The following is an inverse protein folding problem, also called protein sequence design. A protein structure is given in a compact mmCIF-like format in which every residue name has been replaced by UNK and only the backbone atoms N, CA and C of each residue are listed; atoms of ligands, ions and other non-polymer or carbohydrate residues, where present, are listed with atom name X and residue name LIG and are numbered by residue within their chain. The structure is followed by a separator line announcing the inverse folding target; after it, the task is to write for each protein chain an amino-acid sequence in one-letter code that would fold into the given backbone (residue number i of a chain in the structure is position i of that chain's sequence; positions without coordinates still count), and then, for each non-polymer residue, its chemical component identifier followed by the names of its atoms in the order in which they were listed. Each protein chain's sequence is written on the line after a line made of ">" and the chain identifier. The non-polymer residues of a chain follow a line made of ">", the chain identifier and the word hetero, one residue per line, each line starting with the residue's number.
data_IF_172671624190
#
_entry.id   IF_172671624190
#
_cell.length_a   1.000
_cell.length_b   1.000
_cell.length_c   1.000
_cell.angle_alpha   90.00
_cell.angle_beta   90.00
_cell.angle_gamma   90.00
#
_symmetry.space_group_name_H-M   'P 1'
#
loop_
_entity.id
_entity.type
_entity.pdbx_description
1 polymer ?
#
# COMPACT_ATOMS: atom_id res chain seq x y z
N UNK A 1 -7.58 5.70 -6.41
CA UNK A 1 -7.60 5.21 -7.70
C UNK A 1 -8.54 4.88 -9.00
N UNK A 2 -9.84 3.94 -8.23
CA UNK A 2 -10.79 4.27 -9.01
C UNK A 2 -12.12 5.11 -8.82
N UNK A 3 -11.54 6.48 -8.48
CA UNK A 3 -12.58 7.65 -8.49
C UNK A 3 -12.79 8.00 -9.62
N UNK A 4 -13.47 8.89 -9.92
CA UNK A 4 -13.27 9.84 -10.94
C UNK A 4 -12.44 10.93 -11.50
N UNK A 5 -11.88 11.41 -10.48
CA UNK A 5 -11.04 12.10 -10.42
C UNK A 5 -9.74 10.84 -9.80
N UNK A 6 -8.91 10.05 -11.03
CA UNK A 6 -8.13 9.17 -10.66
C UNK A 6 -6.67 9.96 -9.92
N UNK A 7 -6.21 9.07 -8.48
CA UNK A 7 -4.94 9.49 -7.82
C UNK A 7 -4.45 7.93 -8.20
N UNK A 8 -2.88 7.87 -8.70
CA UNK A 8 -2.28 6.81 -8.48
C UNK A 8 -1.94 6.39 -7.10
N UNK A 9 -1.02 5.30 -7.41
CA UNK A 9 -0.21 4.16 -6.31
C UNK A 9 0.97 5.44 -5.81
N UNK A 10 1.93 6.32 -6.64
CA UNK A 10 2.60 7.06 -6.39
C UNK A 10 2.36 7.82 -5.74
N UNK A 11 1.57 8.13 -6.30
CA UNK A 11 0.66 9.82 -5.40
C UNK A 11 0.32 9.56 -3.79
N UNK A 12 -0.66 8.36 -3.86
CA UNK A 12 -1.17 7.58 -2.50
C UNK A 12 0.09 7.48 -1.32
N UNK A 13 1.49 7.08 -2.24
CA UNK A 13 2.36 6.24 -1.21
C UNK A 13 3.17 7.80 -1.09
N UNK A 14 3.44 8.55 -1.47
CA UNK A 14 4.39 9.80 -1.34
C UNK A 14 3.56 10.44 -0.32
N UNK A 15 1.87 11.22 -0.76
CA UNK A 15 1.03 11.24 0.46
C UNK A 15 1.47 10.84 1.63
N UNK A 16 0.85 9.61 1.83
CA UNK A 16 1.18 8.96 3.09
C UNK A 16 2.61 9.37 4.10
N UNK A 17 3.78 8.65 3.28
CA UNK A 17 5.12 9.58 3.80
C UNK A 17 4.98 10.97 3.70
N UNK A 18 4.55 12.08 3.11
CA UNK A 18 4.34 13.63 3.85
C UNK A 18 3.46 13.52 4.58
N UNK A 19 2.72 13.02 4.55
CA UNK A 19 1.79 12.81 6.00
C UNK A 19 2.55 11.78 7.23
N UNK A 20 3.34 11.45 7.35
CA UNK A 20 4.31 11.05 8.65
C UNK A 20 5.17 11.64 8.92
N UNK A 21 5.69 12.48 7.94
CA UNK A 21 7.13 13.36 7.80
C UNK A 21 6.21 14.55 8.91
N UNK A 22 5.00 14.98 8.55
CA UNK A 22 4.04 16.44 8.96
C UNK A 22 3.97 15.97 10.21
N UNK A 23 3.43 14.86 10.77
CA UNK A 23 3.29 14.22 11.82
C UNK A 23 4.27 14.59 12.87
N UNK A 24 5.26 13.93 12.78
CA UNK A 24 6.35 14.25 13.26
C UNK A 24 6.94 15.29 13.61
N UNK A 25 7.21 16.12 12.53
CA UNK A 25 6.98 17.75 12.93
C UNK A 25 6.17 18.39 14.04
N UNK A 26 5.07 18.05 13.80
CA UNK A 26 3.96 18.55 14.45
C UNK A 26 4.12 18.10 15.98
N UNK A 27 4.37 17.06 16.33
CA UNK A 27 4.94 16.53 17.47
C UNK A 27 6.30 17.26 18.59
N UNK A 28 6.99 18.55 17.53
CA UNK A 28 7.66 19.29 18.04
C UNK A 28 9.19 19.02 17.95
N UNK A 29 8.94 17.38 17.11
CA UNK A 29 10.32 16.90 17.18
C UNK A 29 11.65 17.27 16.11
N UNK A 30 12.90 18.10 16.64
CA UNK A 30 13.81 18.86 15.79
C UNK A 30 14.06 17.60 14.80
N UNK A 31 13.35 17.94 13.39
CA UNK A 31 13.79 16.70 12.37
C UNK A 31 14.66 17.39 11.11
N UNK A 32 15.70 17.11 11.32
CA UNK A 32 17.23 17.61 10.32
C UNK A 32 17.36 16.56 9.22
N UNK A 33 16.81 15.53 9.32
CA UNK A 33 17.26 14.40 8.10
C UNK A 33 16.47 13.26 7.85
N UNK A 34 15.96 13.20 6.71
CA UNK A 34 14.67 11.93 6.45
C UNK A 34 15.74 11.01 5.28
N UNK A 35 15.44 9.75 5.58
CA UNK A 35 16.40 8.61 4.41
C UNK A 35 14.53 8.07 4.44
N UNK A 36 14.69 7.75 2.74
CA UNK A 36 13.22 7.17 2.15
C UNK A 36 14.00 6.59 1.06
N UNK A 37 13.25 5.35 1.15
CA UNK A 37 13.35 4.29 0.15
C UNK A 37 12.81 4.58 -0.99
N UNK A 38 12.81 4.22 -2.45
CA UNK A 38 11.71 4.44 -3.51
C UNK A 38 12.47 3.09 -4.60
N UNK A 39 11.17 2.97 -5.31
CA UNK A 39 11.11 2.33 -6.39
C UNK A 39 11.37 2.66 -7.36
N UNK A 40 10.91 4.17 -7.58
CA UNK A 40 11.11 5.07 -8.62
C UNK A 40 12.09 6.02 -8.72
N UNK A 41 11.90 7.26 -9.81
CA UNK A 41 13.26 8.10 -9.64
C UNK A 41 13.07 8.82 -8.29
N UNK A 42 14.42 8.62 -7.65
CA UNK A 42 14.73 9.01 -6.43
C UNK A 42 15.03 10.64 -6.75
N UNK A 43 15.15 11.15 -7.62
CA UNK A 43 15.55 12.57 -7.47
C UNK A 43 14.61 13.51 -8.13
N UNK A 44 13.36 12.83 -8.74
CA UNK A 44 12.15 13.41 -8.56
C UNK A 44 11.08 13.79 -7.59
N UNK A 45 11.10 12.65 -7.04
CA UNK A 45 10.96 12.17 -5.13
C UNK A 45 11.60 13.22 -4.01
N UNK A 46 13.08 13.16 -3.74
CA UNK A 46 13.83 14.22 -3.71
C UNK A 46 13.47 15.40 -3.83
N UNK A 47 13.10 16.09 -4.67
CA UNK A 47 12.88 17.19 -5.32
C UNK A 47 11.55 17.66 -4.47
N UNK A 48 10.67 17.36 -4.32
CA UNK A 48 8.99 17.01 -3.95
C UNK A 48 9.05 16.93 -2.72
N UNK A 49 10.01 16.35 -1.82
CA UNK A 49 9.87 16.37 -0.44
C UNK A 49 10.65 17.52 -0.18
N UNK A 50 11.92 18.47 -0.70
CA UNK A 50 12.63 19.67 -0.67
C UNK A 50 11.64 20.69 -0.43
N UNK A 51 10.86 20.65 -1.76
CA UNK A 51 10.66 21.54 -1.76
C UNK A 51 9.17 21.82 -0.82
N UNK A 52 8.61 20.44 -0.24
CA UNK A 52 7.59 20.57 0.66
C UNK A 52 8.23 20.68 2.07
N UNK A 53 9.20 20.57 2.51
CA UNK A 53 9.92 20.58 3.40
C UNK A 53 11.39 21.23 3.65
N UNK A 54 11.42 22.46 3.12
CA UNK A 54 12.41 23.34 2.70
C UNK A 54 13.77 23.11 4.28
N UNK A 55 13.46 23.37 5.18
CA UNK A 55 14.00 23.05 6.70
C UNK A 55 14.87 21.18 6.90
N UNK A 56 14.37 20.87 6.22
CA UNK A 56 14.51 19.00 6.36
C UNK A 56 15.26 19.20 5.25
N UNK A 57 16.56 18.09 5.23
CA UNK A 57 17.54 17.39 4.36
C UNK A 57 16.92 16.49 3.84
N UNK A 58 17.03 15.29 2.45
CA UNK A 58 15.99 14.44 2.04
C UNK A 58 17.20 13.73 1.28
N UNK A 59 17.49 12.50 1.79
CA UNK A 59 17.97 11.37 1.42
C UNK A 59 17.52 10.88 0.55
N UNK A 60 16.98 10.40 -0.46
CA UNK A 60 16.30 8.99 -1.12
C UNK A 60 17.19 8.66 -2.06
N UNK A 61 16.97 7.48 -1.99
CA UNK A 61 17.84 6.34 -2.43
C UNK A 61 16.83 5.13 -2.52
N UNK A 62 17.29 4.54 -3.96
CA UNK A 62 16.70 2.65 -4.49
C UNK A 62 17.67 2.00 -3.19
N UNK A 63 16.65 0.68 -2.53
CA UNK A 63 17.02 -0.29 -1.36
C UNK A 63 17.75 0.69 -0.12
N UNK A 64 17.33 1.61 -0.02
CA UNK A 64 17.72 2.60 1.13
C UNK A 64 18.08 1.83 2.36
N UNK A 65 16.90 0.93 2.45
CA UNK A 65 16.81 -0.19 3.62
C UNK A 65 18.34 -1.20 3.81
N UNK A 66 18.94 -1.30 2.81
CA UNK A 66 20.37 -1.83 2.70
C UNK A 66 21.13 -1.37 3.03
N UNK A 67 21.19 0.30 2.97
CA UNK A 67 22.78 1.02 2.75
C UNK A 67 22.16 1.97 4.43
N UNK A 68 21.05 2.30 4.85
CA UNK A 68 21.19 3.28 5.93
C UNK A 68 20.37 2.39 7.01
N UNK A 69 20.46 2.19 8.52
CA UNK A 69 20.21 1.53 9.22
C UNK A 69 19.02 2.58 9.87
N UNK A 70 18.18 3.19 9.67
CA UNK A 70 17.28 3.98 10.07
C UNK A 70 15.81 3.33 9.34
N UNK A 71 16.68 3.20 7.87
CA UNK A 71 15.33 2.59 6.79
C UNK A 71 15.46 1.09 7.12
N UNK A 72 16.35 0.81 7.11
CA UNK A 72 16.13 -0.70 7.86
C UNK A 72 15.00 -1.16 8.89
N UNK A 73 15.54 -0.48 9.75
CA UNK A 73 14.50 -0.29 10.70
C UNK A 73 12.91 0.01 10.64
N UNK A 74 12.50 1.22 9.89
CA UNK A 74 11.46 1.44 9.03
C UNK A 74 10.75 0.34 8.53
N UNK A 75 11.52 -0.30 7.50
CA UNK A 75 11.27 -1.11 6.82
C UNK A 75 10.57 -2.59 7.84
N UNK A 76 11.61 -2.68 8.77
CA UNK A 76 11.29 -3.81 9.19
C UNK A 76 10.01 -3.79 10.55
N UNK A 77 9.74 -1.92 11.06
CA UNK A 77 8.36 -1.56 11.51
C UNK A 77 7.33 -2.24 10.25
N UNK A 78 7.45 -1.27 8.96
CA UNK A 78 6.25 -1.26 8.14
C UNK A 78 5.42 -3.17 7.88
N UNK A 79 6.48 -4.09 7.88
CA UNK A 79 6.68 -5.53 7.68
C UNK A 79 5.93 -5.89 8.65
N UNK A 80 6.39 -5.80 9.74
CA UNK A 80 5.68 -6.61 10.91
C UNK A 80 4.38 -6.10 11.26
N UNK A 81 3.99 -4.60 10.98
CA UNK A 81 3.06 -3.78 11.36
C UNK A 81 1.86 -4.42 10.31
N UNK A 82 2.13 -4.40 8.93
CA UNK A 82 1.26 -4.88 7.71
C UNK A 82 0.81 -6.61 7.95
N UNK A 83 2.03 -7.75 8.53
CA UNK A 83 0.97 -8.59 8.92
C UNK A 83 0.52 -8.87 9.77
N UNK A 84 0.69 -8.16 11.02
CA UNK A 84 0.20 -7.87 12.41
C UNK A 84 -1.49 -7.52 11.89
N UNK A 85 -1.71 -6.68 10.88
CA UNK A 85 -2.86 -5.81 10.44
C UNK A 85 -3.57 -7.44 9.61
N UNK A 86 -2.36 -7.96 8.72
CA UNK A 86 -3.54 -8.94 7.64
C UNK A 86 -3.68 -10.26 9.21
N UNK A 87 -2.99 -10.29 10.14
CA UNK A 87 -3.65 -11.77 11.08
C UNK A 87 -4.74 -10.87 11.57
N UNK A 88 -4.77 -10.02 12.34
CA UNK A 88 -5.75 -9.46 13.03
C UNK A 88 -7.17 -8.65 11.96
N UNK A 89 -7.01 -8.77 10.47
CA UNK A 89 -8.33 -8.20 9.53
C UNK A 89 -9.31 -9.42 9.89
N UNK A 90 -10.50 -8.56 10.56
CA UNK A 90 -11.80 -8.83 10.33
C UNK A 90 -12.60 -8.52 9.08
N UNK A 91 -12.77 -10.25 8.34
CA UNK A 91 -13.90 -9.63 7.99
C UNK A 91 -15.05 -9.31 7.72
N UNK A 92 -15.64 -8.40 7.46
CA UNK A 92 -17.17 -8.22 7.78
C UNK A 92 -18.00 -8.73 6.90
N UNK A 93 -17.99 -9.32 5.79
CA UNK A 93 -19.02 -10.28 4.92
C UNK A 93 -18.92 -11.43 5.56
N UNK A 94 -20.74 -10.87 5.11
CA UNK A 94 -21.04 -12.62 5.82
C UNK A 94 -21.31 -13.78 4.82
N UNK A 95 -19.90 -14.08 4.17
CA UNK A 95 -20.05 -15.29 2.85
C UNK A 95 -20.29 -16.18 4.12
N UNK A 96 -20.89 -17.45 4.09
CA UNK A 96 -20.33 -19.24 4.62
C UNK A 96 -19.09 -19.04 4.37
N UNK A 97 -17.90 -20.10 4.77
CA UNK A 97 -17.04 -20.35 4.72
C UNK A 97 -16.22 -19.24 3.82
N UNK A 98 -15.92 -18.15 4.50
CA UNK A 98 -15.06 -17.09 4.61
C UNK A 98 -13.54 -17.35 5.35
N UNK A 99 -12.57 -17.96 4.59
CA UNK A 99 -11.75 -18.08 5.65
C UNK A 99 -10.30 -17.37 5.49
N UNK A 100 -9.37 -17.53 6.58
CA UNK A 100 -7.74 -15.92 6.53
C UNK A 100 -6.96 -16.53 5.70
N UNK A 101 -7.33 -17.66 5.45
CA UNK A 101 -5.80 -18.26 4.27
C UNK A 101 -5.36 -17.25 2.81
N UNK A 102 -5.07 -16.32 3.12
CA UNK A 102 -4.77 -15.35 2.11
C UNK A 102 -3.78 -15.70 1.11
N UNK A 103 -3.08 -16.72 1.25
CA UNK A 103 -1.68 -16.70 0.72
C UNK A 103 -0.81 -15.60 1.18
N UNK A 104 0.28 -15.35 0.21
CA UNK A 104 0.91 -14.15 0.45
C UNK A 104 0.50 -12.54 0.31
N UNK A 105 -0.77 -12.57 -0.54
CA UNK A 105 -1.34 -11.55 -1.01
C UNK A 105 -1.06 -11.04 -2.23
N UNK A 106 0.05 -11.83 -2.78
CA UNK A 106 0.70 -11.63 -4.50
C UNK A 106 -0.03 -11.93 -5.49
N UNK A 107 -0.24 -11.12 -6.98
CA UNK A 107 -0.82 -11.45 -7.45
C UNK A 107 0.03 -12.94 -8.10
N UNK A 108 1.16 -13.09 -8.45
CA UNK A 108 1.95 -14.37 -8.73
C UNK A 108 1.55 -15.67 -7.86
N UNK A 109 1.11 -15.49 -6.64
CA UNK A 109 0.99 -17.03 -5.64
C UNK A 109 -0.46 -17.23 -6.17
N UNK A 110 -0.30 -18.53 -5.95
CA UNK A 110 -1.47 -19.85 -6.33
C UNK A 110 -2.33 -19.84 -5.55
N UNK A 111 -1.86 -19.39 -4.24
CA UNK A 111 -2.67 -19.79 -2.52
C UNK A 111 -3.78 -18.14 -2.79
N UNK A 112 -3.08 -17.24 -3.29
CA UNK A 112 -4.36 -16.18 -3.12
C UNK A 112 -4.59 -15.66 -4.78
N UNK A 113 -4.44 -16.57 -5.84
CA UNK A 113 -5.21 -16.85 -6.83
C UNK A 113 -6.71 -17.63 -6.21
N UNK A 114 -6.17 -18.45 -5.44
CA UNK A 114 -7.45 -19.60 -5.27
C UNK A 114 -8.08 -18.99 -4.70
N UNK A 115 -7.41 -18.37 -3.30
CA UNK A 115 -8.53 -17.24 -2.43
C UNK A 115 -9.25 -16.79 -3.05
N UNK A 116 -8.88 -15.63 -4.07
CA UNK A 116 -9.77 -14.57 -5.01
C UNK A 116 -10.76 -15.46 -5.65
N UNK A 117 -10.57 -16.63 -6.68
CA UNK A 117 -11.47 -17.17 -7.34
C UNK A 117 -12.59 -17.96 -6.16
N UNK A 118 -12.54 -18.08 -4.97
CA UNK A 118 -13.20 -18.83 -4.15
C UNK A 118 -14.22 -18.12 -3.74
N UNK A 119 -14.00 -16.56 -3.22
CA UNK A 119 -14.34 -15.76 -2.31
C UNK A 119 -14.97 -14.37 -3.21
N UNK A 120 -15.46 -14.61 -4.44
CA UNK A 120 -15.87 -13.67 -5.64
C UNK A 120 -17.51 -14.04 -5.33
N UNK A 121 -18.01 -13.08 -5.15
CA UNK A 121 -19.33 -12.55 -5.33
C UNK A 121 -19.95 -11.94 -6.48
N UNK A 122 -20.74 -12.24 -7.28
CA UNK A 122 -21.64 -12.48 -8.90
C UNK A 122 -21.72 -10.53 -8.83
N UNK A 123 -22.44 -10.56 -7.92
CA UNK A 123 -23.18 -8.51 -7.41
C UNK A 123 -22.23 -7.80 -6.80
N UNK A 124 -21.07 -8.32 -5.95
CA UNK A 124 -20.38 -7.44 -4.81
C UNK A 124 -19.39 -7.42 -5.35
N UNK A 125 -18.93 -8.20 -6.49
CA UNK A 125 -17.04 -8.22 -6.82
C UNK A 125 -16.51 -9.27 -5.56
N UNK A 126 -15.53 -8.57 -4.85
CA UNK A 126 -15.19 -9.45 -3.70
C UNK A 126 -15.02 -8.20 -2.13
N UNK A 127 -15.02 -9.20 -1.48
CA UNK A 127 -14.40 -8.98 0.03
C UNK A 127 -13.22 -7.00 0.31
N UNK A 128 -13.78 -6.69 0.83
CA UNK A 128 -13.12 -5.21 1.24
C UNK A 128 -11.89 -5.44 1.41
N UNK A 129 -10.60 -6.62 1.80
CA UNK A 129 -9.94 -6.50 1.68
C UNK A 129 -8.98 -6.75 0.45
N UNK A 130 -9.77 -6.76 -0.61
CA UNK A 130 -9.23 -6.70 -2.44
C UNK A 130 -9.27 -5.67 -2.81
N UNK A 131 -8.12 -5.11 -3.12
CA UNK A 131 -7.79 -4.12 -4.23
C UNK A 131 -7.86 -4.31 -5.39
N UNK A 132 -9.41 -3.58 -5.66
CA UNK A 132 -10.37 -3.85 -6.71
C UNK A 132 -9.71 -2.63 -7.89
N UNK A 133 -8.59 -1.81 -7.69
CA UNK A 133 -7.69 -1.70 -8.44
C UNK A 133 -6.84 -2.09 -9.21
N UNK A 134 -6.43 -3.19 -8.45
CA UNK A 134 -5.33 -3.91 -9.12
C UNK A 134 -5.72 -4.98 -10.84
N UNK A 135 -5.09 -4.84 -11.51
CA UNK A 135 -5.61 -5.39 -13.26
C UNK A 135 -5.60 -7.07 -12.98
N UNK A 136 -5.01 -7.69 -11.61
CA UNK A 136 -5.85 -9.27 -11.33
C UNK A 136 -7.11 -9.16 -11.09
N UNK A 137 -7.74 -8.55 -10.50
CA UNK A 137 -9.05 -8.47 -10.39
C UNK A 137 -10.09 -8.43 -11.84
N UNK A 138 -9.68 -7.61 -12.64
CA UNK A 138 -10.35 -7.39 -13.86
C UNK A 138 -10.18 -8.92 -14.85
N UNK A 139 -9.16 -9.88 -14.33
CA UNK A 139 -9.83 -11.06 -14.92
C UNK A 139 -11.14 -11.82 -14.89
N UNK A 140 -11.64 -11.41 -13.13
CA UNK A 140 -12.66 -12.11 -12.69
C UNK A 140 -13.50 -10.83 -13.32
N UNK A 141 -13.95 -10.59 -14.32
CA UNK A 141 -14.84 -9.63 -14.53
C UNK A 141 -15.79 -10.18 -15.11
N UNK A 142 -15.63 -11.13 -16.11
CA UNK A 142 -16.53 -11.99 -16.79
C UNK A 142 -17.50 -12.95 -16.06
N UNK A 143 -17.07 -12.85 -14.17
CA UNK A 143 -17.94 -13.60 -13.42
C UNK A 143 -18.84 -13.20 -12.70
N UNK A 144 -18.46 -11.99 -12.75
CA UNK A 144 -19.40 -10.70 -12.37
C UNK A 144 -20.24 -9.78 -12.88
N UNK A 145 -21.34 -9.45 -12.01
CA UNK A 145 -22.49 -8.70 -12.84
C UNK A 145 -21.90 -7.53 -13.69
N UNK A 146 -22.17 -6.97 -14.93
CA UNK A 146 -22.10 -5.80 -15.09
C UNK A 146 -22.30 -4.69 -14.27
N UNK A 147 -21.58 -3.73 -14.14
CA UNK A 147 -21.65 -2.53 -13.42
C UNK A 147 -21.68 -1.22 -14.49
N UNK A 148 -22.59 -0.62 -14.95
CA UNK A 148 -22.52 0.66 -15.38
C UNK A 148 -22.24 1.61 -14.27
N UNK A 149 -21.18 2.53 -14.23
CA UNK A 149 -20.78 3.88 -13.44
C UNK A 149 -21.44 4.92 -14.34
#
# INVERSE_FOLDING_TARGET
>A
MLKKNKINLNEISHDSAIGLITRVLNMGVLLTEVYVDTVGDAEKYRIKLSERFPAVKFVVAKKADSLYPVVSGASIVAKVTRDRALRDWVLVETAENMHRNFGSGYPGDPVTKSWLQHHKHSVFGFPTLVRFSWGTCTAYSKDIVEVLW
#
